data_IF_791666772736
#
_entry.id   IF_791666772736
#
_cell.length_a   1.000
_cell.length_b   1.000
_cell.length_c   1.000
_cell.angle_alpha   90.00
_cell.angle_beta   90.00
_cell.angle_gamma   90.00
#
_symmetry.space_group_name_H-M   'P 1'
#
loop_
_entity.id
_entity.type
_entity.pdbx_description
1 polymer ?
#
# COMPACT_ATOMS: atom_id res chain seq x y z
N UNK A 1 10.14 6.97 16.26
CA UNK A 1 10.85 5.86 15.86
C UNK A 1 10.92 6.62 14.34
N UNK A 2 12.40 5.93 13.89
CA UNK A 2 12.54 6.75 12.41
C UNK A 2 11.59 5.20 11.38
N UNK A 3 10.64 6.47 9.99
CA UNK A 3 10.42 5.12 9.06
C UNK A 3 12.08 4.61 8.44
N UNK A 4 11.66 3.24 8.71
CA UNK A 4 13.05 2.18 8.02
C UNK A 4 12.36 1.25 6.70
N UNK A 5 13.27 0.17 6.31
CA UNK A 5 12.75 -1.01 5.30
C UNK A 5 11.99 -1.78 5.58
N UNK A 6 11.89 -2.05 6.71
CA UNK A 6 10.85 -3.05 7.78
C UNK A 6 9.35 -2.37 7.25
N UNK A 7 9.66 -1.08 7.20
CA UNK A 7 7.95 -0.40 7.46
C UNK A 7 7.45 -0.59 5.94
N UNK A 8 8.59 -0.14 5.04
CA UNK A 8 8.45 -0.62 3.68
C UNK A 8 7.61 -2.05 3.45
N UNK A 9 8.71 -3.00 3.75
CA UNK A 9 7.45 -3.98 3.41
C UNK A 9 6.26 -4.42 4.11
N UNK A 10 6.08 -3.65 4.97
CA UNK A 10 4.62 -4.21 5.81
C UNK A 10 3.47 -3.33 4.91
N UNK A 11 4.16 -2.42 4.15
CA UNK A 11 3.20 -1.15 3.35
C UNK A 11 2.67 -1.60 2.14
N UNK A 12 4.02 -2.89 1.41
CA UNK A 12 3.76 -3.92 0.43
C UNK A 12 2.91 -4.63 0.80
N UNK A 13 3.46 -5.18 1.60
CA UNK A 13 2.49 -6.64 2.35
C UNK A 13 1.01 -6.58 2.27
N UNK A 14 0.37 -5.13 3.11
CA UNK A 14 -0.99 -4.62 2.98
C UNK A 14 -1.38 -4.52 1.37
N UNK A 15 -0.85 -3.70 0.62
CA UNK A 15 -1.02 -3.68 -0.64
C UNK A 15 -1.06 -4.67 -1.34
N UNK A 16 -0.57 -5.77 -1.34
CA UNK A 16 -0.43 -7.14 -2.01
C UNK A 16 -1.67 -7.98 -1.22
N UNK A 17 -1.84 -7.98 0.09
CA UNK A 17 -3.47 -8.21 0.59
C UNK A 17 -4.79 -7.63 -0.08
N UNK A 18 -4.80 -6.31 -0.11
CA UNK A 18 -5.70 -5.43 -0.96
C UNK A 18 -6.15 -6.53 -2.65
N UNK A 19 -5.42 -6.22 -3.15
CA UNK A 19 -4.98 -6.96 -4.46
C UNK A 19 -5.49 -8.38 -4.48
N UNK A 20 -5.42 -8.90 -3.89
CA UNK A 20 -5.75 -10.51 -3.25
C UNK A 20 -7.42 -10.48 -3.25
N UNK A 21 -7.27 -9.32 -2.46
CA UNK A 21 -8.77 -9.28 -1.91
C UNK A 21 -9.76 -8.73 -3.22
N UNK A 22 -9.29 -7.75 -4.19
CA UNK A 22 -9.84 -7.23 -5.16
C UNK A 22 -10.00 -8.41 -6.13
N UNK A 23 -9.01 -9.05 -6.00
CA UNK A 23 -8.63 -9.76 -7.19
C UNK A 23 -9.90 -11.19 -6.77
N UNK A 24 -10.27 -11.63 -5.51
CA UNK A 24 -11.35 -12.15 -5.36
C UNK A 24 -12.99 -11.84 -4.95
N UNK A 25 -13.10 -10.63 -5.35
CA UNK A 25 -14.10 -9.96 -5.49
C UNK A 25 -14.52 -9.85 -6.90
N UNK A 26 -13.65 -9.52 -7.68
CA UNK A 26 -13.95 -9.46 -8.94
C UNK A 26 -14.26 -11.36 -9.74
N UNK A 27 -13.30 -12.36 -9.40
CA UNK A 27 -14.01 -13.80 -9.42
C UNK A 27 -15.60 -13.74 -9.11
N UNK A 28 -15.34 -13.51 -7.87
CA UNK A 28 -17.29 -13.26 -7.15
C UNK A 28 -18.10 -12.85 -7.75
N UNK A 29 -17.90 -11.67 -8.88
CA UNK A 29 -18.80 -10.55 -9.51
C UNK A 29 -19.09 -9.32 -8.24
N UNK A 30 -18.54 -9.09 -7.43
CA UNK A 30 -18.92 -8.80 -5.79
C UNK A 30 -18.85 -7.56 -6.67
N UNK A 31 -19.72 -6.90 -6.61
CA UNK A 31 -19.21 -5.03 -6.97
C UNK A 31 -19.47 -4.51 -5.49
N UNK A 32 -19.62 -4.69 -4.81
CA UNK A 32 -19.42 -3.64 -2.87
C UNK A 32 -18.04 -4.06 -2.61
N UNK A 33 -17.76 -5.59 -2.57
CA UNK A 33 -16.61 -6.03 -2.10
C UNK A 33 -14.91 -5.49 -2.98
N UNK A 34 -15.40 -5.01 -4.23
CA UNK A 34 -14.58 -4.93 -5.51
C UNK A 34 -14.22 -3.05 -5.04
N UNK A 35 -15.57 -2.34 -4.49
CA UNK A 35 -15.55 -0.94 -4.32
C UNK A 35 -14.65 -0.57 -3.14
N UNK A 36 -14.94 -1.83 -2.01
CA UNK A 36 -14.46 -1.62 -0.64
C UNK A 36 -12.81 -1.84 -1.11
N UNK A 37 -12.53 -2.85 -1.28
CA UNK A 37 -10.96 -3.64 -1.71
C UNK A 37 -10.43 -2.09 -2.49
N UNK A 38 -11.10 -1.95 -3.69
CA UNK A 38 -10.22 -0.36 -4.33
C UNK A 38 -10.16 0.43 -3.54
N UNK A 39 -11.21 1.08 -3.14
CA UNK A 39 -10.62 2.09 -1.97
C UNK A 39 -9.85 2.00 -0.94
N UNK A 40 -9.75 0.65 -0.22
CA UNK A 40 -8.80 0.53 0.38
C UNK A 40 -6.90 0.38 -0.19
N UNK A 41 -6.97 -0.49 -1.52
CA UNK A 41 -6.02 -0.64 -2.09
C UNK A 41 -5.43 1.13 -2.48
N UNK A 42 -6.63 1.89 -3.14
CA UNK A 42 -6.02 3.47 -2.81
C UNK A 42 -5.57 4.18 -1.97
N UNK A 43 -6.23 3.97 -0.72
CA UNK A 43 -5.44 4.72 0.26
C UNK A 43 -3.91 3.65 0.70
N UNK A 44 -3.75 2.83 0.48
CA UNK A 44 -2.28 2.14 0.66
C UNK A 44 -1.58 2.30 -0.17
N UNK A 45 -1.87 2.83 -1.36
CA UNK A 45 -0.70 3.33 -2.23
C UNK A 45 -0.41 4.55 -2.13
N UNK A 46 -1.38 5.70 -1.50
CA UNK A 46 -0.99 6.74 -1.29
C UNK A 46 0.27 6.58 -0.21
N UNK A 47 -0.39 5.94 0.92
CA UNK A 47 0.37 5.90 2.19
C UNK A 47 2.14 5.68 1.62
N UNK A 48 1.56 4.30 0.94
CA UNK A 48 3.33 3.74 -0.15
C UNK A 48 4.34 4.99 -0.59
N UNK A 49 3.74 6.01 -1.43
CA UNK A 49 4.22 6.74 -2.26
C UNK A 49 4.68 7.41 -0.95
N UNK A 50 4.21 8.61 0.34
CA UNK A 50 4.67 9.02 1.01
C UNK A 50 5.63 8.59 2.22
N UNK A 51 5.72 7.58 2.14
CA UNK A 51 6.41 6.43 2.43
C UNK A 51 8.00 6.69 1.59
N UNK A 52 7.94 6.09 0.41
CA UNK A 52 8.84 6.28 -0.52
C UNK A 52 9.55 7.46 -0.66
N UNK A 53 8.60 8.51 -0.66
CA UNK A 53 9.47 10.33 -0.55
C UNK A 53 9.72 10.34 0.81
N UNK A 54 9.44 9.69 1.96
CA UNK A 54 10.10 10.24 3.28
C UNK A 54 11.50 9.65 3.57
N UNK A 55 11.29 8.54 2.73
CA UNK A 55 12.78 6.83 2.66
C UNK A 55 13.99 8.09 1.52
N UNK A 56 13.46 8.44 0.44
CA UNK A 56 14.19 9.54 -0.53
C UNK A 56 14.57 10.50 0.48
N UNK A 57 13.82 11.07 0.83
CA UNK A 57 14.48 12.58 1.47
C UNK A 57 15.66 12.33 2.38
N UNK A 58 14.98 11.12 3.31
CA UNK A 58 16.31 10.73 4.44
C UNK A 58 17.25 10.53 3.55
N UNK A 59 17.40 9.95 2.82
CA UNK A 59 19.05 9.53 2.26
C UNK A 59 19.41 10.32 1.48
N UNK A 60 18.50 11.32 0.87
CA UNK A 60 19.43 12.84 0.31
C UNK A 60 19.83 13.47 1.47
N UNK A 61 19.32 13.57 2.50
CA UNK A 61 19.84 14.39 4.03
C UNK A 61 20.19 14.44 4.91
N UNK A 62 20.82 12.95 4.53
CA UNK A 62 22.23 12.25 5.32
C UNK A 62 23.70 12.23 4.98
N UNK A 63 23.69 13.50 4.02
CA UNK A 63 25.33 14.16 3.93
C UNK A 63 25.46 15.56 5.41
#
# INVERSE_FOLDING_TARGET
MALDWEDLAAVVELADAELRALRGAVVARDVEAMTAAGERLRAVSVTARQFVQALAARERGGW
#
